data_IF_876560278893
#
_entry.id   IF_876560278893
#
_cell.length_a   1.000
_cell.length_b   1.000
_cell.length_c   1.000
_cell.angle_alpha   90.00
_cell.angle_beta   90.00
_cell.angle_gamma   90.00
#
_symmetry.space_group_name_H-M   'P 1'
#
loop_
_entity.id
_entity.type
_entity.pdbx_description
1 polymer ?
#
# COMPACT_ATOMS: atom_id res chain seq x y z
N UNK A 1 -40.19 -23.58 22.60
CA UNK A 1 -39.18 -23.24 23.74
C UNK A 1 -37.83 -23.43 22.68
N UNK A 2 -37.02 -22.38 22.51
CA UNK A 2 -35.99 -22.83 21.93
C UNK A 2 -34.77 -22.64 22.58
N UNK A 3 -34.21 -24.08 23.14
CA UNK A 3 -33.13 -23.51 23.86
C UNK A 3 -32.08 -23.64 23.31
N UNK A 4 -30.77 -22.98 23.61
CA UNK A 4 -29.68 -22.80 23.22
C UNK A 4 -29.10 -24.51 23.47
N UNK A 5 -28.50 -25.04 22.31
CA UNK A 5 -28.06 -26.46 22.51
C UNK A 5 -26.44 -25.88 23.15
N UNK A 6 -26.52 -25.79 24.52
CA UNK A 6 -24.65 -25.75 25.10
C UNK A 6 -24.01 -26.89 24.69
N UNK A 7 -24.23 -28.14 24.81
CA UNK A 7 -23.08 -29.38 23.92
C UNK A 7 -22.64 -28.70 22.92
N UNK A 8 -23.91 -28.43 21.63
CA UNK A 8 -23.46 -28.36 20.67
C UNK A 8 -22.59 -27.16 20.49
N UNK A 9 -22.94 -25.67 21.28
CA UNK A 9 -21.30 -24.77 21.23
C UNK A 9 -19.97 -25.11 21.84
N UNK A 10 -20.03 -26.07 22.68
CA UNK A 10 -18.93 -26.26 23.61
C UNK A 10 -18.25 -27.27 22.36
N UNK A 11 -18.73 -28.25 22.18
CA UNK A 11 -18.24 -28.99 20.68
C UNK A 11 -17.64 -28.00 19.66
N UNK A 12 -18.08 -27.61 19.29
CA UNK A 12 -17.80 -26.40 18.57
C UNK A 12 -16.24 -25.62 18.72
N UNK A 13 -16.53 -25.10 19.87
CA UNK A 13 -15.03 -24.74 20.86
C UNK A 13 -13.98 -25.75 20.82
N UNK A 14 -14.64 -26.88 21.39
CA UNK A 14 -13.45 -27.94 21.70
C UNK A 14 -12.48 -28.10 19.84
N UNK A 15 -13.21 -28.47 18.91
CA UNK A 15 -12.90 -28.60 17.53
C UNK A 15 -12.03 -26.98 17.18
N UNK A 16 -12.07 -25.34 17.82
CA UNK A 16 -11.38 -24.67 17.46
C UNK A 16 -9.92 -25.02 17.92
N UNK A 17 -8.99 -25.56 17.03
CA UNK A 17 -7.87 -25.75 17.28
C UNK A 17 -7.27 -24.46 16.74
N UNK A 18 -6.71 -23.33 17.81
CA UNK A 18 -6.39 -22.08 17.96
C UNK A 18 -5.23 -22.03 17.41
N UNK A 19 -5.20 -22.38 16.15
CA UNK A 19 -4.54 -21.77 14.88
C UNK A 19 -4.61 -20.89 13.86
N UNK A 20 -4.85 -19.57 14.60
CA UNK A 20 -5.26 -18.44 13.54
C UNK A 20 -3.71 -18.51 12.93
N UNK A 21 -3.40 -19.63 11.68
CA UNK A 21 -2.26 -19.37 10.75
C UNK A 21 -2.52 -17.95 10.39
N UNK A 22 -1.69 -17.16 10.75
CA UNK A 22 -1.82 -15.60 9.88
C UNK A 22 -0.51 -15.90 8.89
N UNK A 23 -1.17 -16.69 8.15
CA UNK A 23 -1.40 -16.94 6.87
C UNK A 23 -1.43 -15.21 6.41
N UNK A 24 -0.76 -14.33 6.47
CA UNK A 24 -0.30 -13.00 5.93
C UNK A 24 0.48 -13.88 4.64
N UNK A 25 -0.44 -13.72 3.28
CA UNK A 25 -0.38 -14.09 2.17
C UNK A 25 0.73 -12.63 2.26
N UNK A 26 2.43 -12.71 2.06
CA UNK A 26 2.72 -12.36 1.51
C UNK A 26 2.38 -11.71 -0.24
N UNK A 27 1.75 -11.55 0.12
CA UNK A 27 1.05 -10.53 -1.45
C UNK A 27 2.07 -9.40 -1.66
N UNK A 28 3.24 -9.88 -1.89
CA UNK A 28 4.44 -8.75 -2.53
C UNK A 28 4.15 -8.71 -3.67
N UNK A 29 2.78 -8.49 -4.26
CA UNK A 29 2.63 -7.77 -4.89
C UNK A 29 2.69 -6.45 -5.20
N UNK A 30 4.30 -6.49 -5.14
CA UNK A 30 4.96 -4.91 -5.58
C UNK A 30 4.86 -4.98 -6.83
N UNK A 31 3.80 -4.01 -7.24
CA UNK A 31 3.83 -3.88 -8.41
C UNK A 31 4.48 -2.80 -9.29
N UNK A 32 5.31 -3.69 -10.17
CA UNK A 32 6.33 -3.20 -11.23
C UNK A 32 6.24 -1.66 -11.95
N UNK A 33 6.60 -1.21 -11.54
CA UNK A 33 6.87 0.44 -11.74
C UNK A 33 7.04 -0.20 -13.41
N UNK A 34 6.13 0.28 -13.93
CA UNK A 34 6.45 0.32 -15.33
C UNK A 34 6.80 2.05 -16.13
N UNK A 35 8.36 1.53 -15.82
CA UNK A 35 9.41 2.73 -15.93
C UNK A 35 8.99 3.12 -17.70
N UNK A 36 8.32 2.47 -18.65
CA UNK A 36 8.04 2.53 -20.22
C UNK A 36 7.05 3.70 -20.34
N UNK A 37 5.87 3.31 -19.22
CA UNK A 37 4.32 4.38 -19.36
C UNK A 37 5.01 5.67 -18.99
N UNK A 38 5.78 5.97 -18.19
CA UNK A 38 6.18 6.90 -17.16
C UNK A 38 7.25 7.89 -18.47
N UNK A 39 7.76 7.12 -19.04
CA UNK A 39 8.67 8.03 -20.24
C UNK A 39 8.01 8.33 -21.15
N UNK A 40 6.95 7.73 -21.66
CA UNK A 40 5.91 7.83 -22.58
C UNK A 40 4.93 8.96 -22.36
N UNK A 41 4.42 9.30 -21.17
CA UNK A 41 3.77 10.11 -20.47
C UNK A 41 4.47 11.49 -20.45
N UNK A 42 5.91 10.90 -19.98
CA UNK A 42 6.77 12.17 -19.80
C UNK A 42 7.38 13.13 -20.97
N UNK A 43 7.03 12.58 -22.27
CA UNK A 43 7.77 12.89 -23.51
C UNK A 43 6.61 13.86 -24.10
N UNK A 44 5.33 13.13 -23.92
CA UNK A 44 4.06 13.70 -24.33
C UNK A 44 4.38 15.49 -23.52
N UNK A 45 4.35 15.33 -22.01
CA UNK A 45 4.13 16.54 -21.40
C UNK A 45 5.51 17.31 -21.88
N UNK A 46 6.72 17.34 -22.66
CA UNK A 46 7.75 17.52 -23.37
C UNK A 46 7.15 18.53 -24.66
N UNK A 47 6.45 17.11 -25.44
CA UNK A 47 6.12 18.01 -26.71
C UNK A 47 5.21 19.32 -26.14
N UNK A 48 4.69 19.28 -25.41
CA UNK A 48 3.17 19.63 -25.24
C UNK A 48 3.77 21.32 -24.89
N UNK A 49 4.99 20.96 -24.37
CA UNK A 49 5.59 22.10 -23.86
C UNK A 49 6.38 22.93 -24.55
N UNK A 50 6.88 21.99 -25.14
CA UNK A 50 7.33 23.05 -26.86
C UNK A 50 6.54 23.67 -27.74
N UNK A 51 5.37 23.03 -28.18
CA UNK A 51 4.26 23.70 -28.76
C UNK A 51 3.79 25.20 -28.24
N UNK A 52 3.78 24.63 -26.86
CA UNK A 52 3.34 25.95 -25.79
C UNK A 52 4.72 27.17 -25.92
N UNK A 53 5.36 26.90 -26.82
CA UNK A 53 6.90 28.07 -26.73
C UNK A 53 8.00 28.02 -25.98
N UNK A 54 8.08 26.23 -25.56
CA UNK A 54 9.21 26.65 -24.68
C UNK A 54 10.85 26.29 -25.26
N UNK A 55 11.71 26.79 -25.25
CA UNK A 55 12.63 27.15 -26.05
C UNK A 55 13.61 25.56 -26.63
N UNK A 56 13.70 25.85 -27.34
CA UNK A 56 14.16 24.50 -27.95
C UNK A 56 15.68 24.05 -27.68
N UNK A 57 16.34 25.22 -27.73
CA UNK A 57 17.55 24.68 -27.30
C UNK A 57 17.81 24.65 -25.75
N UNK A 58 16.54 24.95 -24.83
CA UNK A 58 16.89 24.02 -23.71
C UNK A 58 16.04 22.66 -23.74
N UNK A 59 15.60 22.11 -24.53
CA UNK A 59 15.26 20.87 -24.48
C UNK A 59 16.03 19.85 -24.24
N UNK A 60 17.46 19.59 -24.41
CA UNK A 60 18.43 18.51 -23.93
C UNK A 60 18.62 18.60 -21.80
N UNK A 61 18.37 19.74 -22.17
CA UNK A 61 18.51 20.23 -20.64
C UNK A 61 17.71 20.15 -19.86
N UNK A 62 16.12 20.03 -20.43
CA UNK A 62 14.98 20.00 -19.66
C UNK A 62 14.89 18.11 -20.03
N UNK A 63 15.27 17.42 -20.56
CA UNK A 63 15.56 15.99 -20.62
C UNK A 63 16.49 15.35 -19.50
N UNK A 64 17.25 16.19 -19.55
CA UNK A 64 18.54 15.92 -18.21
C UNK A 64 17.77 15.61 -16.75
N UNK A 65 17.54 16.89 -16.68
CA UNK A 65 16.39 16.85 -15.21
C UNK A 65 15.59 16.42 -15.10
N UNK A 66 14.72 16.21 -15.69
CA UNK A 66 13.44 15.15 -15.86
C UNK A 66 14.10 13.48 -15.71
N UNK A 67 14.93 13.26 -15.99
CA UNK A 67 15.82 12.15 -15.81
C UNK A 67 16.46 12.17 -14.87
N UNK A 68 16.62 13.37 -14.47
CA UNK A 68 17.83 13.27 -13.59
C UNK A 68 17.42 12.70 -11.74
N UNK A 69 15.78 12.66 -11.65
CA UNK A 69 15.45 12.35 -10.36
C UNK A 69 14.14 11.44 -10.62
N UNK A 70 14.21 10.30 -9.98
CA UNK A 70 13.04 9.16 -10.14
C UNK A 70 11.91 10.06 -9.48
N UNK A 71 10.69 10.71 -9.72
CA UNK A 71 10.28 11.37 -9.18
C UNK A 71 8.32 11.05 -9.79
N UNK A 72 8.49 10.60 -10.78
CA UNK A 72 7.15 10.63 -12.09
C UNK A 72 6.48 9.61 -11.47
N UNK A 73 5.00 9.32 -11.58
CA UNK A 73 4.37 8.43 -11.42
C UNK A 73 3.09 8.30 -12.20
N UNK A 74 2.93 7.68 -13.14
CA UNK A 74 1.75 7.16 -13.58
C UNK A 74 0.11 7.38 -12.50
N UNK A 75 0.43 6.10 -11.60
CA UNK A 75 -0.49 5.62 -10.38
C UNK A 75 0.32 6.37 -9.04
N UNK A 76 -0.66 6.99 -8.06
CA UNK A 76 0.34 7.01 -6.81
C UNK A 76 0.09 5.70 -6.16
N UNK A 77 0.68 5.12 -5.41
CA UNK A 77 0.57 3.67 -5.25
C UNK A 77 2.25 2.97 -4.53
N UNK A 78 2.95 2.26 -5.36
CA UNK A 78 3.69 1.65 -4.36
C UNK A 78 4.91 1.88 -5.00
N UNK A 79 5.62 2.85 -3.72
CA UNK A 79 6.73 3.48 -3.64
C UNK A 79 7.70 2.93 -2.95
N UNK A 80 8.99 2.82 -3.05
CA UNK A 80 9.38 1.73 -2.05
C UNK A 80 9.75 3.22 -0.60
N UNK A 81 9.83 2.24 0.52
CA UNK A 81 9.88 3.32 1.89
C UNK A 81 11.45 4.12 1.38
N UNK A 82 11.27 5.47 2.12
CA UNK A 82 12.09 6.03 2.24
C UNK A 82 13.07 5.11 3.04
N UNK A 83 14.75 5.71 2.31
CA UNK A 83 15.81 5.48 2.97
C UNK A 83 15.96 5.84 4.13
N UNK A 84 15.18 5.38 5.15
CA UNK A 84 15.30 6.15 6.75
C UNK A 84 15.17 4.86 7.36
N UNK A 85 15.67 5.11 8.87
CA UNK A 85 15.55 4.35 9.97
C UNK A 85 13.99 4.08 9.74
N UNK A 86 13.47 2.95 10.44
CA UNK A 86 11.78 2.36 10.49
C UNK A 86 11.85 3.40 11.90
N UNK A 87 10.40 4.36 11.55
CA UNK A 87 9.85 4.68 12.87
C UNK A 87 10.35 3.58 14.36
N UNK A 88 10.75 4.38 15.16
CA UNK A 88 10.62 3.68 16.38
C UNK A 88 9.65 4.24 17.86
N UNK A 89 8.94 3.25 18.23
CA UNK A 89 7.80 4.24 18.72
C UNK A 89 8.00 3.51 20.24
N UNK A 90 8.15 4.28 21.08
CA UNK A 90 8.57 4.18 22.50
C UNK A 90 6.54 4.32 23.16
N UNK A 91 6.62 3.22 23.92
CA UNK A 91 5.30 2.97 24.90
C UNK A 91 5.58 3.94 26.13
N UNK A 92 4.37 4.89 27.10
CA UNK A 92 4.39 5.41 28.18
C UNK A 92 4.62 3.99 29.37
N UNK A 93 5.34 4.72 29.90
CA UNK A 93 5.77 3.61 31.50
C UNK A 93 4.49 3.29 31.91
N UNK A 94 4.22 1.97 31.93
CA UNK A 94 3.14 1.79 32.57
C UNK A 94 2.02 0.73 31.71
N UNK A 95 2.46 1.15 30.30
CA UNK A 95 1.34 0.67 29.05
C UNK A 95 0.93 -1.09 29.59
N UNK A 96 -0.01 -1.33 29.13
CA UNK A 96 -0.36 -2.19 28.90
C UNK A 96 -0.84 -3.11 27.49
N UNK A 97 -0.29 -3.71 27.02
CA UNK A 97 -1.13 -4.58 25.68
C UNK A 97 -2.90 -4.67 25.98
N UNK A 98 -3.39 -4.55 24.88
CA UNK A 98 -4.73 -4.31 25.13
C UNK A 98 -5.49 -5.11 23.58
N UNK A 99 -5.73 -6.32 23.73
CA UNK A 99 -6.64 -7.28 22.52
C UNK A 99 -8.27 -6.72 22.07
N UNK A 100 -8.25 -5.34 21.57
CA UNK A 100 -9.33 -5.43 21.08
C UNK A 100 -10.61 -6.46 20.38
N UNK A 101 -11.91 -6.73 20.54
CA UNK A 101 -12.82 -7.52 19.61
C UNK A 101 -12.50 -6.81 17.86
N UNK A 102 -12.64 -7.67 16.70
CA UNK A 102 -13.10 -7.56 15.65
C UNK A 102 -14.09 -6.50 15.41
N UNK A 103 -14.20 -5.35 14.76
CA UNK A 103 -15.38 -4.59 14.45
C UNK A 103 -16.47 -5.02 13.63
N UNK A 104 -17.11 -5.15 13.98
CA UNK A 104 -18.62 -6.25 12.56
C UNK A 104 -19.12 -4.90 12.28
N UNK A 105 -18.48 -5.43 10.45
CA UNK A 105 -18.92 -4.49 9.48
C UNK A 105 -20.53 -5.38 8.87
N UNK A 106 -20.80 -4.12 8.29
CA UNK A 106 -22.12 -4.52 7.22
C UNK A 106 -22.17 -5.62 6.13
N UNK A 107 -22.75 -6.79 5.77
CA UNK A 107 -22.31 -7.41 5.01
C UNK A 107 -22.15 -6.52 3.37
N UNK A 108 -22.15 -5.93 3.53
CA UNK A 108 -22.03 -5.19 2.23
C UNK A 108 -20.70 -4.46 1.55
N UNK A 109 -19.50 -4.43 2.62
CA UNK A 109 -18.38 -3.75 2.24
C UNK A 109 -17.33 -5.02 2.56
N UNK A 110 -17.53 -6.13 1.92
CA UNK A 110 -16.63 -7.12 1.77
C UNK A 110 -16.81 -7.31 0.11
#
# INVERSE_FOLDING_TARGET
MLGIDAESQLELLASFNGADEDDIDDDSAVSRKDDDDIKKEVEVMVERALEEGFPSDCADRLHAVIYMYAIWRVNLGDDLSANVPPLKMRLKSGAKPYKTKARKYPPDLR
#
